data_IF_757671608700
#
_entry.id   IF_757671608700
#
_cell.length_a   1.000
_cell.length_b   1.000
_cell.length_c   1.000
_cell.angle_alpha   90.00
_cell.angle_beta   90.00
_cell.angle_gamma   90.00
#
_symmetry.space_group_name_H-M   'P 1'
#
loop_
_entity.id
_entity.type
_entity.pdbx_description
1 polymer ?
#
# COMPACT_ATOMS: atom_id res chain seq x y z
N UNK A 1 6.88 5.85 -11.06
CA UNK A 1 5.17 5.31 -10.71
C UNK A 1 6.18 4.80 -9.24
N UNK A 2 5.03 4.58 -8.46
CA UNK A 2 4.71 3.79 -7.16
C UNK A 2 3.68 2.87 -7.10
N UNK A 3 4.19 1.73 -6.68
CA UNK A 3 3.28 0.66 -6.22
C UNK A 3 2.01 1.20 -5.70
N UNK A 4 0.79 0.51 -5.83
CA UNK A 4 -0.05 0.81 -5.33
C UNK A 4 -0.34 -0.52 -4.56
N UNK A 5 0.01 -0.61 -3.43
CA UNK A 5 -0.04 -1.58 -2.17
C UNK A 5 -1.33 -2.19 -2.72
N UNK A 6 -1.82 -3.93 -2.09
CA UNK A 6 -2.61 -4.47 -2.18
C UNK A 6 -3.57 -3.87 -3.62
N UNK A 7 -3.40 -3.17 -4.38
CA UNK A 7 -4.31 -3.15 -6.17
C UNK A 7 -3.51 -4.19 -6.84
N UNK A 8 -4.32 -5.05 -7.12
CA UNK A 8 -4.19 -6.63 -8.23
C UNK A 8 -4.88 -6.53 -9.62
N UNK A 9 -5.46 -5.29 -10.29
CA UNK A 9 -6.31 -5.45 -10.86
C UNK A 9 -5.80 -6.49 -12.63
N UNK A 10 -6.89 -7.39 -12.55
CA UNK A 10 -6.50 -8.66 -13.74
C UNK A 10 -5.71 -9.41 -13.39
N UNK A 11 -5.10 -9.33 -11.52
CA UNK A 11 -4.25 -10.53 -10.96
C UNK A 11 -2.82 -9.88 -10.81
N UNK A 12 -2.65 -8.65 -11.57
CA UNK A 12 -1.48 -8.40 -11.80
C UNK A 12 -1.65 -6.72 -10.82
N UNK A 13 -0.04 -6.85 -10.40
CA UNK A 13 0.26 -5.31 -9.77
C UNK A 13 -0.20 -4.36 -10.15
N UNK A 14 -0.67 -3.16 -9.87
CA UNK A 14 -0.32 -1.70 -9.90
C UNK A 14 0.66 -0.68 -9.69
N UNK A 15 0.35 -0.14 -10.33
CA UNK A 15 1.64 1.18 -9.87
C UNK A 15 0.83 2.55 -10.80
N UNK A 16 1.07 3.25 -9.76
CA UNK A 16 0.40 5.17 -9.47
C UNK A 16 1.44 6.24 -10.26
N UNK A 17 1.50 6.79 -11.08
CA UNK A 17 2.42 8.23 -11.65
C UNK A 17 2.39 8.99 -9.97
N UNK A 18 3.60 9.08 -9.66
CA UNK A 18 4.15 10.38 -8.91
C UNK A 18 3.04 11.56 -9.14
N UNK A 19 2.63 12.38 -8.51
CA UNK A 19 1.94 13.36 -8.53
C UNK A 19 0.63 13.56 -9.66
N UNK A 20 0.38 12.30 -9.78
CA UNK A 20 -0.29 12.29 -11.38
C UNK A 20 -1.49 11.51 -11.18
N UNK A 21 -2.61 11.66 -12.12
CA UNK A 21 -3.58 10.66 -12.67
C UNK A 21 -3.28 9.83 -13.64
N UNK A 22 -2.61 9.05 -13.71
CA UNK A 22 -1.83 8.01 -14.46
C UNK A 22 -1.41 6.61 -13.53
N UNK A 23 -2.24 5.33 -14.26
CA UNK A 23 -1.80 4.26 -13.86
C UNK A 23 -0.97 3.53 -14.45
N UNK A 24 -0.22 2.82 -14.16
CA UNK A 24 0.70 1.28 -15.01
C UNK A 24 -0.24 0.13 -14.60
N UNK A 25 -1.22 -0.68 -15.15
CA UNK A 25 -1.76 -1.73 -15.34
C UNK A 25 -2.49 -3.05 -15.95
N UNK A 26 -2.65 -4.16 -15.04
CA UNK A 26 -2.54 -4.69 -16.30
C UNK A 26 -4.26 -4.97 -17.21
N UNK A 27 -4.58 -5.21 -18.20
CA UNK A 27 -5.78 -4.97 -18.97
C UNK A 27 -6.15 -6.51 -19.26
N UNK A 28 -7.49 -6.11 -19.47
CA UNK A 28 -8.19 -7.72 -19.65
C UNK A 28 -7.88 -8.46 -20.36
N UNK A 29 -7.54 -8.28 -21.33
CA UNK A 29 -6.81 -8.41 -22.82
C UNK A 29 -5.48 -9.53 -22.38
N UNK A 30 -4.74 -9.38 -21.33
CA UNK A 30 -3.48 -9.62 -20.44
C UNK A 30 -2.27 -8.61 -21.16
N UNK A 31 -2.78 -7.46 -21.50
CA UNK A 31 -1.78 -6.17 -21.85
C UNK A 31 -1.33 -5.38 -21.12
N UNK A 32 0.20 -5.13 -20.37
CA UNK A 32 0.04 -3.57 -19.86
C UNK A 32 -0.53 -2.60 -20.29
N UNK A 33 -0.94 -1.56 -20.10
CA UNK A 33 -1.38 -0.12 -19.93
C UNK A 33 -1.26 0.64 -19.36
N UNK A 34 -0.70 1.99 -19.93
CA UNK A 34 -0.46 3.46 -18.99
C UNK A 34 -2.19 3.96 -19.66
N UNK A 35 -3.09 3.97 -18.08
CA UNK A 35 -4.10 4.53 -18.52
C UNK A 35 -4.47 5.61 -17.34
N UNK A 36 -5.39 6.76 -17.68
CA UNK A 36 -6.19 7.52 -16.62
C UNK A 36 -6.78 7.30 -15.92
N UNK A 37 -7.70 8.69 -15.63
CA UNK A 37 -9.07 8.68 -14.84
C UNK A 37 -10.38 7.44 -15.39
N UNK A 38 -10.40 7.60 -16.44
CA UNK A 38 -11.39 6.51 -16.84
C UNK A 38 -11.05 5.21 -16.82
N UNK A 39 -9.91 4.70 -16.81
CA UNK A 39 -9.62 3.26 -16.16
C UNK A 39 -9.68 3.29 -14.88
N UNK A 40 -9.60 3.98 -13.92
CA UNK A 40 -9.89 4.12 -12.45
C UNK A 40 -11.18 3.70 -11.71
N UNK A 41 -11.95 4.64 -12.66
CA UNK A 41 -13.62 4.58 -12.85
C UNK A 41 -13.78 3.27 -12.86
N UNK A 42 -13.50 2.55 -13.78
CA UNK A 42 -13.73 1.20 -14.29
C UNK A 42 -12.88 0.06 -13.56
N UNK A 43 -12.05 0.49 -12.23
CA UNK A 43 -11.83 -0.32 -11.37
C UNK A 43 -10.77 -1.61 -11.93
N UNK A 44 -9.90 -0.65 -13.33
CA UNK A 44 -9.20 -1.38 -14.22
C UNK A 44 -9.95 -2.55 -14.67
N UNK A 45 -10.95 -2.85 -14.93
CA UNK A 45 -11.61 -3.99 -15.36
C UNK A 45 -11.60 -3.29 -17.14
N UNK A 46 -10.64 -2.97 -17.73
CA UNK A 46 -10.84 -2.74 -19.03
C UNK A 46 -9.15 -2.58 -19.96
N UNK A 47 -9.20 -2.79 -21.57
CA UNK A 47 -7.98 -2.84 -22.28
C UNK A 47 -7.97 -2.07 -23.06
N UNK A 48 -8.15 -0.17 -22.00
CA UNK A 48 -8.10 0.68 -22.67
C UNK A 48 -6.83 1.66 -21.94
N UNK A 49 -5.96 2.43 -22.93
CA UNK A 49 -5.01 3.43 -22.14
C UNK A 49 -4.53 3.99 -23.27
N UNK A 50 -3.68 5.33 -22.67
CA UNK A 50 -2.53 6.09 -23.53
C UNK A 50 -1.72 5.64 -24.05
N UNK A 51 -1.23 4.80 -23.24
CA UNK A 51 -0.26 3.85 -23.81
C UNK A 51 -0.46 2.67 -23.82
N UNK A 52 0.15 1.38 -24.52
CA UNK A 52 -0.12 0.10 -23.77
C UNK A 52 1.19 -1.39 -24.59
N UNK A 53 0.92 -1.86 -23.71
CA UNK A 53 2.43 -2.76 -24.94
C UNK A 53 1.62 -4.47 -25.77
N UNK A 54 2.70 -4.25 -26.77
CA UNK A 54 1.90 -4.53 -28.28
C UNK A 54 1.64 -6.42 -27.66
N UNK A 55 2.35 -7.03 -27.14
CA UNK A 55 2.06 -8.21 -26.57
C UNK A 55 1.83 -8.52 -25.23
N UNK A 56 1.06 -9.69 -25.23
CA UNK A 56 0.53 -10.06 -23.63
C UNK A 56 1.64 -10.77 -22.67
N UNK A 57 1.47 -10.41 -21.62
CA UNK A 57 2.83 -10.29 -20.82
C UNK A 57 2.36 -11.82 -20.22
N UNK A 58 1.27 -12.76 -20.28
CA UNK A 58 1.38 -14.32 -19.76
C UNK A 58 1.93 -13.84 -17.79
N UNK A 59 1.62 -13.05 -17.46
CA UNK A 59 2.51 -12.93 -15.98
C UNK A 59 3.43 -12.13 -15.86
N UNK A 60 4.60 -11.73 -16.70
CA UNK A 60 6.02 -11.04 -16.72
C UNK A 60 5.54 -9.52 -16.80
N UNK A 61 6.15 -9.45 -15.71
CA UNK A 61 6.30 -7.90 -15.04
C UNK A 61 6.20 -6.91 -16.31
N UNK A 62 6.03 -5.78 -15.63
CA UNK A 62 6.31 -4.68 -16.93
C UNK A 62 7.70 -4.49 -17.44
N UNK A 63 8.75 -4.32 -16.65
CA UNK A 63 9.74 -3.89 -16.78
C UNK A 63 11.21 -4.88 -16.75
N UNK A 64 10.15 -6.36 -16.84
CA UNK A 64 10.82 -7.80 -18.05
C UNK A 64 10.27 -7.78 -18.89
N UNK A 65 9.19 -7.27 -19.05
CA UNK A 65 8.57 -7.37 -20.70
C UNK A 65 8.65 -7.11 -22.39
N UNK A 66 9.16 -8.27 -22.48
CA UNK A 66 9.83 -7.95 -24.41
C UNK A 66 8.74 -7.32 -25.05
N UNK A 67 9.34 -6.34 -25.76
CA UNK A 67 8.47 -5.70 -26.99
C UNK A 67 8.47 -4.97 -27.67
N UNK A 68 7.42 -3.97 -27.97
CA UNK A 68 7.42 -2.33 -28.02
C UNK A 68 6.29 -1.99 -27.33
N UNK A 69 5.78 -0.59 -26.92
CA UNK A 69 5.03 -0.33 -26.32
C UNK A 69 4.45 0.41 -27.47
N UNK A 70 3.12 1.07 -27.47
CA UNK A 70 2.36 1.78 -28.68
C UNK A 70 1.92 2.48 -27.59
N UNK A 71 1.69 3.64 -28.17
CA UNK A 71 0.58 5.04 -27.87
C UNK A 71 0.24 5.66 -28.96
N UNK A 72 -1.35 6.48 -28.30
CA UNK A 72 -2.11 5.88 -28.88
C UNK A 72 -3.66 6.62 -28.55
N UNK A 73 -4.27 7.24 -29.19
CA UNK A 73 -6.07 7.65 -29.28
C UNK A 73 -7.50 6.64 -29.44
N UNK A 74 -6.74 5.44 -29.70
CA UNK A 74 -7.69 4.39 -29.85
C UNK A 74 -8.20 3.80 -31.14
N UNK A 75 -8.31 5.22 -32.29
CA UNK A 75 -8.38 5.04 -33.58
C UNK A 75 -7.04 4.62 -34.14
N UNK A 76 -5.89 5.65 -33.60
CA UNK A 76 -4.50 4.97 -34.09
C UNK A 76 -4.03 4.58 -33.11
N UNK A 77 -2.57 3.50 -33.47
CA UNK A 77 -1.44 3.39 -32.19
C UNK A 77 -0.15 2.93 -32.92
N UNK A 78 0.86 3.95 -32.30
CA UNK A 78 2.16 4.06 -33.28
C UNK A 78 2.74 3.70 -32.00
N UNK A 79 3.41 2.55 -32.77
CA UNK A 79 4.37 1.70 -32.06
C UNK A 79 6.29 2.74 -31.84
N UNK A 80 6.08 2.79 -30.78
CA UNK A 80 7.40 3.91 -30.08
C UNK A 80 8.28 3.15 -29.10
N UNK A 81 9.76 2.35 -30.03
CA UNK A 81 10.50 1.54 -28.90
C UNK A 81 11.68 2.74 -28.32
N UNK A 82 10.98 3.90 -28.51
CA UNK A 82 11.88 4.99 -27.44
C UNK A 82 10.86 4.65 -25.87
N UNK A 83 9.79 4.17 -25.90
CA UNK A 83 9.06 3.93 -24.89
C UNK A 83 9.47 2.76 -23.87
N UNK A 84 10.22 2.85 -22.78
CA UNK A 84 10.77 1.67 -21.98
C UNK A 84 10.36 1.91 -20.36
N UNK A 85 10.49 0.70 -19.95
CA UNK A 85 9.68 1.04 -18.25
C UNK A 85 10.74 -0.38 -17.79
N UNK A 86 11.42 0.53 -16.71
CA UNK A 86 12.89 -0.03 -16.02
C UNK A 86 12.13 0.23 -14.40
N UNK A 87 12.79 -0.88 -13.96
CA UNK A 87 12.56 -0.87 -12.11
C UNK A 87 14.02 -0.54 -11.83
N UNK A 88 13.71 0.89 -10.92
CA UNK A 88 14.38 1.51 -10.37
C UNK A 88 14.71 0.96 -8.80
N UNK A 89 15.64 0.75 -8.56
CA UNK A 89 16.63 -0.30 -7.67
C UNK A 89 16.31 0.32 -6.33
N UNK A 90 16.69 1.33 -6.32
CA UNK A 90 16.76 2.04 -5.13
C UNK A 90 15.95 3.55 -5.29
N UNK A 91 14.63 3.55 -4.24
CA UNK A 91 13.61 4.52 -4.41
C UNK A 91 14.61 6.19 -3.74
N UNK A 92 15.59 6.04 -3.08
CA UNK A 92 16.58 7.30 -2.08
C UNK A 92 17.14 8.08 -4.02
N UNK A 93 17.96 7.25 -4.92
CA UNK A 93 18.43 7.51 -6.06
C UNK A 93 17.17 8.14 -7.20
N UNK A 94 15.74 7.69 -7.15
CA UNK A 94 14.87 8.30 -7.39
C UNK A 94 14.75 9.82 -7.55
N UNK A 95 14.20 9.72 -6.26
CA UNK A 95 14.33 10.80 -5.23
C UNK A 95 15.25 12.34 -5.34
N UNK A 96 16.40 11.57 -5.15
CA UNK A 96 17.76 12.81 -5.66
C UNK A 96 17.50 13.54 -6.82
N UNK A 97 17.39 12.50 -7.64
CA UNK A 97 17.09 13.18 -9.30
C UNK A 97 15.87 13.98 -9.45
N UNK A 98 14.86 13.41 -8.88
CA UNK A 98 13.74 14.70 -9.26
C UNK A 98 13.78 15.58 -8.24
N UNK A 99 14.01 15.71 -6.89
CA UNK A 99 14.35 16.92 -6.50
C UNK A 99 15.42 17.72 -7.18
N UNK A 100 16.57 17.38 -7.69
CA UNK A 100 17.49 17.96 -8.29
C UNK A 100 16.78 18.10 -9.77
N UNK A 101 16.08 17.67 -10.53
CA UNK A 101 15.65 18.38 -11.34
C UNK A 101 14.15 19.21 -11.28
N UNK A 102 13.51 19.24 -10.19
CA UNK A 102 12.87 20.06 -9.34
C UNK A 102 13.78 22.15 -9.28
N UNK A 103 14.62 21.14 -8.38
CA UNK A 103 15.19 22.64 -8.42
C UNK A 103 16.34 23.01 -9.56
N UNK A 104 16.61 22.54 -10.54
CA UNK A 104 17.18 22.68 -11.68
C UNK A 104 16.21 23.56 -12.62
N UNK A 105 15.08 23.54 -12.26
CA UNK A 105 13.71 23.78 -13.11
C UNK A 105 13.51 25.23 -12.44
N UNK A 106 13.94 25.63 -11.64
CA UNK A 106 13.86 26.95 -10.56
C UNK A 106 14.68 28.01 -11.12
N UNK A 107 14.85 28.03 -12.17
CA UNK A 107 16.19 29.17 -13.06
C UNK A 107 15.87 30.36 -12.35
N UNK A 108 17.06 31.15 -11.94
CA UNK A 108 17.27 32.16 -11.15
C UNK A 108 17.12 33.55 -12.48
N UNK A 109 16.65 33.37 -13.30
CA UNK A 109 16.88 34.51 -14.17
C UNK A 109 15.95 35.57 -14.27
N UNK A 110 15.65 35.81 -12.47
CA UNK A 110 14.80 36.89 -12.14
C UNK A 110 14.95 37.87 -11.47
N UNK A 111 16.23 37.94 -10.88
CA UNK A 111 16.35 38.65 -9.73
C UNK A 111 17.14 40.00 -10.66
N UNK A 112 15.71 40.48 -11.48
CA UNK A 112 16.18 42.42 -12.08
C UNK A 112 16.94 43.07 -10.46
N UNK A 113 17.99 43.48 -10.78
CA UNK A 113 18.56 44.65 -10.05
C UNK A 113 18.22 45.78 -9.85
N UNK A 114 17.35 46.06 -8.23
CA UNK A 114 16.75 46.75 -7.67
C UNK A 114 17.97 47.33 -6.77
N UNK A 115 19.14 47.96 -6.79
CA UNK A 115 19.70 48.51 -6.27
C UNK A 115 19.16 50.16 -6.32
N UNK A 116 19.62 50.36 -4.93
CA UNK A 116 18.95 52.07 -4.15
C UNK A 116 17.92 52.20 -3.09
N UNK A 117 19.11 52.79 -1.74
CA UNK A 117 18.24 53.80 -1.02
C UNK A 117 17.52 53.12 0.44
N UNK A 118 18.67 52.85 1.03
CA UNK A 118 17.88 53.10 2.62
C UNK A 118 19.19 53.76 3.15
N UNK A 119 18.93 55.24 4.10
CA UNK A 119 20.04 55.82 4.96
C UNK A 119 20.19 55.30 6.35
N UNK A 120 21.11 54.86 6.68
CA UNK A 120 21.90 54.44 8.32
C UNK A 120 21.15 55.27 9.10
N UNK A 121 20.48 55.47 10.27
CA UNK A 121 20.37 56.17 11.64
C UNK A 121 21.04 55.03 12.84
N UNK A 122 21.86 55.95 13.19
CA UNK A 122 23.07 55.84 14.60
C UNK A 122 22.19 56.30 15.41
N UNK A 123 22.03 55.48 17.09
CA UNK A 123 22.08 56.10 18.02
C UNK A 123 22.35 55.36 19.08
N UNK A 124 23.11 55.96 20.14
CA UNK A 124 23.81 54.66 21.10
C UNK A 124 23.58 55.89 22.57
N UNK A 125 22.59 55.31 23.31
CA UNK A 125 22.90 55.71 24.59
C UNK A 125 22.05 55.10 25.76
N UNK A 126 21.67 54.29 26.75
CA UNK A 126 21.51 54.38 28.01
C UNK A 126 21.89 53.24 28.75
N UNK A 127 22.56 53.94 29.75
CA UNK A 127 23.17 53.09 30.84
C UNK A 127 22.38 52.51 32.07
N UNK A 128 22.43 51.54 32.45
CA UNK A 128 22.59 51.06 34.21
C UNK A 128 21.06 51.18 34.59
N UNK A 129 20.76 50.27 35.33
CA UNK A 129 20.58 50.10 37.13
C UNK A 129 20.69 48.23 37.38
N UNK A 130 21.57 48.31 38.50
CA UNK A 130 21.60 47.13 39.24
C UNK A 130 21.00 47.36 40.22
N UNK A 131 19.52 46.87 41.18
CA UNK A 131 19.74 46.61 42.59
C UNK A 131 19.23 44.97 43.06
N UNK A 132 19.69 44.49 43.85
CA UNK A 132 19.26 43.25 44.52
C UNK A 132 17.52 43.76 45.12
N UNK A 133 17.03 42.57 45.40
CA UNK A 133 16.11 42.19 46.76
C UNK A 133 15.47 40.77 46.34
N UNK A 134 15.70 39.44 47.10
CA UNK A 134 14.73 38.70 47.42
C UNK A 134 14.04 39.10 48.92
N UNK A 135 13.29 38.38 49.62
CA UNK A 135 12.68 37.12 49.57
C UNK A 135 11.36 37.02 49.53
N UNK A 136 11.16 35.64 49.21
CA UNK A 136 9.21 34.91 49.37
C UNK A 136 8.61 35.83 50.10
N UNK A 137 7.32 35.53 50.58
CA UNK A 137 6.37 33.87 51.10
C UNK A 137 5.16 33.64 50.52
N UNK A 138 5.26 32.14 50.70
CA UNK A 138 3.88 31.68 51.40
C UNK A 138 2.24 31.92 50.67
N UNK A 139 1.58 30.92 49.98
CA UNK A 139 1.37 29.83 50.10
C UNK A 139 -0.13 30.03 49.98
N UNK A 140 -1.02 29.72 49.11
CA UNK A 140 -2.25 28.82 48.89
C UNK A 140 -2.75 27.71 47.99
N UNK A 141 -3.76 27.61 48.68
CA UNK A 141 -4.14 25.97 49.27
C UNK A 141 -4.47 25.06 47.44
N UNK A 142 -4.66 24.00 47.89
CA UNK A 142 -5.28 22.39 47.34
C UNK A 142 -6.92 22.49 47.30
N UNK A 143 -7.15 22.19 46.49
CA UNK A 143 -8.49 21.55 46.58
C UNK A 143 -8.64 20.06 45.85
N UNK A 144 -8.90 19.40 46.65
CA UNK A 144 -8.77 17.49 46.87
C UNK A 144 -10.58 17.82 46.11
N UNK A 145 -10.57 16.47 45.01
CA UNK A 145 -11.89 15.45 44.48
C UNK A 145 -12.75 16.06 43.49
N UNK A 146 -13.39 15.77 42.27
CA UNK A 146 -13.71 14.39 42.10
C UNK A 146 -13.61 13.72 40.68
N UNK A 147 -13.81 12.81 40.30
CA UNK A 147 -14.29 11.84 39.50
C UNK A 147 -13.89 11.38 37.98
N UNK A 148 -13.65 10.30 37.62
CA UNK A 148 -13.59 9.57 36.54
C UNK A 148 -14.58 9.88 35.55
N UNK A 149 -14.38 10.56 34.27
CA UNK A 149 -15.01 10.36 33.01
C UNK A 149 -14.39 9.76 31.80
N UNK A 150 -15.13 8.52 31.52
CA UNK A 150 -15.23 7.99 30.90
C UNK A 150 -15.54 8.84 29.92
N UNK A 151 -15.29 8.27 28.24
CA UNK A 151 -14.86 9.14 27.13
C UNK A 151 -16.21 8.49 26.67
N UNK A 152 -17.20 7.96 26.34
CA UNK A 152 -18.13 7.15 25.26
C UNK A 152 -18.20 8.05 23.88
N UNK A 153 -17.42 7.50 23.05
CA UNK A 153 -17.53 7.84 21.68
C UNK A 153 -19.09 7.49 21.56
N UNK A 154 -19.67 8.61 20.88
CA UNK A 154 -21.22 8.36 20.20
C UNK A 154 -21.63 8.36 18.86
N UNK A 155 -21.33 6.72 17.91
CA UNK A 155 -21.70 6.54 16.75
C UNK A 155 -23.23 6.32 17.03
N UNK A 156 -24.14 7.62 16.74
CA UNK A 156 -25.42 7.59 16.13
C UNK A 156 -25.89 7.66 14.93
N UNK A 157 -26.53 6.07 14.55
CA UNK A 157 -27.13 5.62 13.81
C UNK A 157 -28.36 6.91 13.42
N UNK A 158 -28.71 7.36 12.66
CA UNK A 158 -29.72 7.79 12.28
C UNK A 158 -30.55 7.55 10.62
N UNK A 159 -31.38 6.28 10.94
CA UNK A 159 -32.48 5.95 9.89
C UNK A 159 -33.87 6.66 10.70
N UNK A 160 -34.22 7.29 9.67
CA UNK A 160 -35.91 7.81 9.32
C UNK A 160 -35.88 8.95 8.45
N UNK A 161 -36.66 8.70 7.34
CA UNK A 161 -37.13 9.50 6.15
C UNK A 161 -38.24 10.30 6.68
N UNK A 162 -38.15 11.89 6.66
CA UNK A 162 -39.73 12.43 6.50
C UNK A 162 -39.84 13.16 5.46
N UNK A 163 -40.47 13.04 4.53
CA UNK A 163 -41.30 13.95 3.32
C UNK A 163 -41.05 15.82 3.70
N UNK A 164 -40.30 15.95 2.47
CA UNK A 164 -40.29 17.23 2.55
C UNK A 164 -40.29 17.57 0.61
N UNK A 165 -40.99 17.74 -0.06
CA UNK A 165 -41.05 18.71 -1.32
C UNK A 165 -40.21 20.09 -1.27
N UNK A 166 -38.94 19.97 -2.22
CA UNK A 166 -38.49 21.74 -2.53
C UNK A 166 -37.99 21.08 -3.92
N UNK A 167 -38.74 21.52 -5.08
CA UNK A 167 -38.48 22.50 -6.14
C UNK A 167 -36.88 22.74 -6.48
N UNK A 168 -35.60 22.55 -6.73
CA UNK A 168 -35.19 23.73 -7.49
C UNK A 168 -34.67 23.60 -8.33
N UNK A 169 -34.51 24.14 -9.51
CA UNK A 169 -34.35 24.43 -11.09
C UNK A 169 -32.76 24.00 -11.68
N UNK A 170 -32.48 23.07 -12.48
CA UNK A 170 -31.77 22.20 -13.31
C UNK A 170 -31.20 23.34 -14.62
N UNK A 171 -30.84 24.53 -14.55
CA UNK A 171 -30.32 24.73 -15.87
C UNK A 171 -29.42 23.25 -16.32
N UNK A 172 -29.59 22.46 -17.37
CA UNK A 172 -28.66 21.39 -17.78
C UNK A 172 -28.53 22.14 -19.48
N UNK A 173 -27.52 22.45 -19.67
CA UNK A 173 -27.31 23.17 -21.00
C UNK A 173 -27.76 21.54 -21.93
N UNK A 174 -28.30 21.63 -23.11
CA UNK A 174 -28.89 20.75 -23.98
C UNK A 174 -27.00 20.37 -24.54
N UNK A 175 -27.23 18.64 -24.94
CA UNK A 175 -25.89 18.22 -26.01
C UNK A 175 -27.22 17.22 -26.74
N UNK A 176 -26.66 17.50 -27.96
CA UNK A 176 -27.37 17.40 -29.13
C UNK A 176 -28.20 15.39 -29.54
N UNK A 177 -29.12 14.95 -29.93
CA UNK A 177 -29.88 13.76 -30.11
C UNK A 177 -28.64 12.88 -31.00
N UNK A 178 -28.33 12.21 -31.02
CA UNK A 178 -27.50 10.82 -32.03
C UNK A 178 -28.65 9.79 -31.80
N UNK A 179 -29.42 9.89 -32.80
CA UNK A 179 -30.23 8.95 -32.64
C UNK A 179 -30.74 9.10 -34.36
N UNK A 180 -30.02 8.36 -35.32
CA UNK A 180 -30.72 7.42 -36.52
C UNK A 180 -29.53 6.37 -37.11
N UNK A 181 -29.40 5.58 -36.63
CA UNK A 181 -28.68 4.22 -37.32
C UNK A 181 -29.30 3.12 -37.67
N UNK A 182 -29.83 3.18 -39.31
CA UNK A 182 -30.36 1.83 -40.11
C UNK A 182 -29.98 0.92 -39.59
N UNK A 183 -31.11 -0.28 -39.50
CA UNK A 183 -30.83 -1.36 -39.56
C UNK A 183 -30.45 -1.97 -40.31
N UNK A 184 -29.49 -3.36 -40.44
CA UNK A 184 -28.62 -4.35 -41.21
C UNK A 184 -29.96 -4.90 -41.64
N UNK A 185 -29.90 -5.10 -43.09
CA UNK A 185 -31.06 -5.50 -44.01
C UNK A 185 -29.90 -6.69 -44.29
N UNK A 186 -30.07 -7.54 -44.38
CA UNK A 186 -29.96 -8.97 -44.74
C UNK A 186 -30.13 -9.35 -46.62
N UNK A 187 -29.18 -9.25 -47.05
CA UNK A 187 -29.44 -9.91 -48.64
C UNK A 187 -28.65 -10.52 -48.74
N UNK A 188 -28.74 -12.30 -49.17
CA UNK A 188 -28.56 -13.16 -49.07
C UNK A 188 -28.38 -13.11 -51.11
N UNK A 189 -27.14 -12.53 -51.28
CA UNK A 189 -27.22 -13.08 -52.83
C UNK A 189 -26.02 -14.09 -52.86
N UNK A 190 -26.93 -14.86 -54.06
CA UNK A 190 -26.25 -16.78 -54.71
C UNK A 190 -25.14 -16.09 -55.22
N UNK A 191 -23.84 -16.52 -55.36
CA UNK A 191 -22.58 -16.48 -55.57
C UNK A 191 -23.07 -18.42 -56.50
N UNK A 192 -22.94 -18.44 -57.63
CA UNK A 192 -22.91 -19.06 -58.65
C UNK A 192 -21.23 -19.60 -58.60
N UNK A 193 -20.96 -20.79 -58.24
CA UNK A 193 -19.85 -21.36 -58.81
C UNK A 193 -19.51 -22.36 -59.92
N UNK A 194 -18.73 -22.58 -60.57
CA UNK A 194 -18.24 -23.22 -61.82
C UNK A 194 -18.02 -24.43 -61.40
N UNK A 195 -17.44 -25.55 -62.50
CA UNK A 195 -17.58 -26.94 -61.71
C UNK A 195 -15.85 -27.12 -61.45
N UNK A 196 -15.75 -27.86 -60.48
CA UNK A 196 -14.38 -29.04 -60.73
C UNK A 196 -13.44 -29.29 -61.67
N UNK A 197 -12.49 -28.67 -61.40
CA UNK A 197 -10.88 -29.56 -62.06
C UNK A 197 -10.15 -30.20 -60.71
N UNK A 198 -9.92 -31.90 -61.07
CA UNK A 198 -9.17 -32.52 -60.37
C UNK A 198 -7.79 -32.70 -58.90
N UNK A 199 -8.55 -32.99 -58.29
CA UNK A 199 -7.49 -33.35 -57.32
C UNK A 199 -6.34 -34.15 -57.16
N UNK A 200 -5.13 -33.74 -56.79
CA UNK A 200 -3.85 -34.78 -57.07
C UNK A 200 -4.03 -35.32 -55.74
N UNK A 201 -3.97 -36.51 -55.21
CA UNK A 201 -3.22 -37.52 -54.24
C UNK A 201 -2.73 -36.27 -53.49
N UNK A 202 -2.30 -36.24 -52.04
CA UNK A 202 -1.12 -35.59 -51.48
C UNK A 202 -1.54 -36.46 -49.65
N UNK A 203 0.12 -36.56 -49.81
CA UNK A 203 0.62 -37.57 -48.88
C UNK A 203 -0.07 -37.72 -47.50
N UNK A 204 -0.03 -38.22 -46.60
CA UNK A 204 -0.76 -38.87 -45.01
C UNK A 204 0.35 -37.95 -44.05
N UNK A 205 -0.26 -36.64 -43.89
CA UNK A 205 0.40 -35.51 -42.13
C UNK A 205 -0.33 -36.56 -41.68
N UNK A 206 0.84 -36.93 -40.93
CA UNK A 206 0.50 -37.59 -39.13
C UNK A 206 0.48 -36.22 -38.47
N UNK A 207 -0.96 -36.06 -37.48
CA UNK A 207 -1.47 -35.43 -36.80
C UNK A 207 -0.25 -34.48 -35.86
N UNK A 208 0.05 -33.51 -35.50
CA UNK A 208 0.80 -33.32 -34.41
C UNK A 208 0.15 -33.33 -32.93
N UNK A 209 0.58 -34.15 -32.55
CA UNK A 209 0.60 -34.42 -30.88
C UNK A 209 -0.16 -33.37 -30.09
N UNK A 210 -1.19 -33.24 -29.44
CA UNK A 210 -1.44 -32.35 -28.30
C UNK A 210 -0.77 -32.25 -27.39
N UNK A 211 -0.41 -30.75 -27.35
CA UNK A 211 0.57 -30.58 -26.62
C UNK A 211 0.25 -30.84 -24.98
N UNK A 212 0.81 -31.84 -24.60
CA UNK A 212 0.53 -32.54 -23.08
C UNK A 212 0.60 -31.16 -22.02
N UNK A 213 -0.90 -31.35 -21.56
CA UNK A 213 -1.61 -30.15 -20.61
C UNK A 213 -0.17 -30.07 -19.34
N UNK A 214 0.64 -29.54 -19.11
CA UNK A 214 1.50 -29.44 -17.75
C UNK A 214 0.94 -28.75 -16.79
N UNK A 215 0.46 -29.40 -15.95
CA UNK A 215 -0.18 -29.23 -15.02
C UNK A 215 0.95 -28.51 -13.95
N UNK A 216 0.81 -27.28 -13.96
CA UNK A 216 1.22 -26.57 -12.96
C UNK A 216 1.16 -26.87 -11.48
N UNK A 217 1.69 -28.04 -11.20
CA UNK A 217 1.84 -28.14 -10.05
C UNK A 217 2.21 -27.45 -9.03
N UNK A 218 1.02 -26.16 -8.28
CA UNK A 218 0.91 -25.47 -6.67
C UNK A 218 1.82 -26.62 -5.72
N UNK A 219 3.56 -25.88 -6.06
CA UNK A 219 3.97 -26.69 -4.69
C UNK A 219 3.53 -26.03 -3.81
N UNK A 220 2.51 -26.53 -2.75
CA UNK A 220 2.28 -26.48 -1.50
C UNK A 220 3.39 -26.54 -0.46
N UNK A 221 4.25 -25.07 -0.37
CA UNK A 221 5.07 -25.20 0.84
C UNK A 221 4.48 -24.96 1.65
N UNK A 222 4.91 -25.84 2.48
CA UNK A 222 4.02 -25.82 3.67
C UNK A 222 5.02 -25.13 4.45
N UNK A 223 4.82 -23.95 4.75
CA UNK A 223 5.40 -22.84 5.23
C UNK A 223 5.58 -22.92 6.52
N UNK A 224 5.37 -23.93 7.77
CA UNK A 224 5.31 -23.84 8.95
C UNK A 224 6.69 -24.02 9.85
N UNK A 225 7.01 -22.46 9.48
CA UNK A 225 8.31 -22.05 10.24
C UNK A 225 8.24 -22.88 11.54
N UNK A 226 9.13 -23.73 12.16
CA UNK A 226 9.33 -24.26 13.57
C UNK A 226 9.09 -23.29 14.52
N UNK A 227 8.05 -23.71 15.36
CA UNK A 227 7.62 -22.46 16.35
C UNK A 227 8.85 -22.20 17.35
N UNK A 228 9.83 -23.18 17.34
CA UNK A 228 11.21 -23.32 18.11
C UNK A 228 12.05 -21.76 17.80
N UNK A 229 12.03 -21.92 16.23
CA UNK A 229 12.52 -20.23 15.44
C UNK A 229 12.02 -18.83 15.72
N UNK A 230 10.66 -19.02 16.17
CA UNK A 230 10.06 -17.78 16.45
C UNK A 230 10.37 -17.03 17.64
N UNK A 231 10.76 -15.99 17.76
CA UNK A 231 11.15 -14.82 18.93
C UNK A 231 9.74 -14.99 20.01
N UNK A 232 10.02 -15.33 21.22
CA UNK A 232 8.70 -15.11 21.97
C UNK A 232 8.33 -13.82 22.42
N UNK A 233 9.33 -13.16 22.26
CA UNK A 233 8.72 -11.06 23.03
C UNK A 233 9.70 -10.62 21.62
N UNK A 234 9.07 -9.59 21.31
CA UNK A 234 9.14 -8.67 20.36
C UNK A 234 9.14 -7.17 20.75
N UNK A 235 10.41 -5.98 20.36
CA UNK A 235 10.23 -4.90 20.91
C UNK A 235 9.66 -4.22 19.53
N UNK A 236 8.39 -3.45 19.42
CA UNK A 236 8.07 -2.33 18.05
C UNK A 236 8.23 -1.06 18.42
N UNK A 237 9.10 -0.12 17.98
CA UNK A 237 9.69 0.76 17.87
C UNK A 237 9.12 1.64 16.48
N UNK A 238 8.23 3.23 16.99
CA UNK A 238 7.97 4.04 16.09
C UNK A 238 7.88 5.24 16.24
N UNK A 239 8.69 5.98 15.68
CA UNK A 239 8.85 7.01 16.52
C UNK A 239 8.12 8.29 15.84
N UNK A 240 7.90 8.19 14.56
CA UNK A 240 7.06 9.16 13.66
C UNK A 240 5.73 8.90 13.89
N UNK A 241 5.10 8.81 14.93
CA UNK A 241 3.78 8.50 15.12
C UNK A 241 3.06 7.14 15.41
N UNK A 242 1.52 6.84 15.82
CA UNK A 242 1.59 5.81 15.91
C UNK A 242 2.20 5.10 17.25
N UNK A 243 2.54 5.93 18.36
CA UNK A 243 3.39 5.58 19.64
C UNK A 243 2.61 4.39 20.26
N UNK A 244 1.49 4.71 20.37
CA UNK A 244 0.38 4.09 20.96
C UNK A 244 0.82 2.40 20.83
N UNK A 245 1.08 1.81 19.39
CA UNK A 245 1.49 0.82 18.96
C UNK A 245 2.96 0.43 19.60
N UNK A 246 4.18 1.25 19.78
CA UNK A 246 5.42 1.38 20.24
C UNK A 246 5.30 0.43 21.57
N UNK A 247 6.08 -0.54 21.92
CA UNK A 247 5.97 -1.60 22.87
C UNK A 247 7.12 -2.79 22.75
N UNK A 248 6.88 -3.35 23.88
CA UNK A 248 7.32 -4.91 23.65
C UNK A 248 5.84 -6.18 23.66
N UNK A 249 5.89 -6.98 22.80
CA UNK A 249 5.12 -7.72 22.20
C UNK A 249 5.25 -9.24 22.37
N UNK A 250 4.77 -9.70 23.39
CA UNK A 250 4.58 -11.28 23.76
C UNK A 250 3.79 -12.61 22.66
N UNK A 251 4.50 -13.48 22.52
CA UNK A 251 3.74 -14.56 21.28
C UNK A 251 2.88 -14.80 22.22
N UNK A 252 1.41 -14.91 21.78
CA UNK A 252 0.31 -15.52 21.99
C UNK A 252 0.26 -17.31 21.56
N UNK A 253 0.59 -18.13 22.50
CA UNK A 253 0.53 -19.47 22.74
C UNK A 253 -0.03 -19.82 21.94
N UNK A 254 0.00 -21.05 21.00
CA UNK A 254 -0.84 -21.80 20.11
C UNK A 254 -2.13 -20.73 19.36
N UNK A 255 -1.75 -19.65 19.32
CA UNK A 255 -2.52 -18.62 18.15
C UNK A 255 -1.97 -18.21 16.92
N UNK A 256 -2.41 -18.60 15.90
CA UNK A 256 -1.96 -18.09 14.01
C UNK A 256 -2.64 -17.35 14.04
N UNK A 257 -2.38 -16.85 12.94
CA UNK A 257 -3.46 -15.83 12.22
C UNK A 257 -2.39 -15.84 10.43
N UNK A 258 -3.59 -16.61 9.60
CA UNK A 258 -3.03 -16.53 8.13
C UNK A 258 -2.31 -17.65 8.04
N UNK A 259 -1.28 -18.61 8.77
CA UNK A 259 -0.92 -19.62 9.04
C UNK A 259 0.48 -18.94 9.87
N UNK A 260 0.83 -17.66 10.64
CA UNK A 260 1.94 -17.63 11.08
C UNK A 260 1.32 -16.77 12.69
N UNK A 261 2.79 -17.09 13.19
CA UNK A 261 2.36 -16.87 14.48
C UNK A 261 1.76 -15.19 15.03
N UNK A 262 1.47 -14.78 16.23
CA UNK A 262 0.68 -13.47 16.64
C UNK A 262 0.97 -13.29 17.89
N UNK A 263 1.50 -11.99 18.05
CA UNK A 263 1.90 -11.58 19.23
C UNK A 263 1.05 -10.26 20.04
N UNK A 264 0.87 -10.03 21.65
CA UNK A 264 -0.36 -8.91 21.33
C UNK A 264 0.94 -8.22 22.91
N UNK A 265 0.70 -7.01 22.47
CA UNK A 265 1.45 -5.39 23.09
C UNK A 265 1.05 -6.18 24.59
N UNK A 266 2.09 -6.23 25.54
CA UNK A 266 1.96 -6.26 27.02
C UNK A 266 1.54 -5.14 27.55
N UNK A 267 1.59 -3.76 27.33
CA UNK A 267 0.89 -3.05 28.26
C UNK A 267 0.01 -2.00 27.26
N UNK A 268 -1.24 -3.03 26.34
CA UNK A 268 -1.78 -2.56 25.27
C UNK A 268 -3.12 -3.40 24.72
N UNK A 269 -3.94 -3.02 23.70
CA UNK A 269 -4.53 -3.42 22.94
C UNK A 269 -4.07 -3.60 21.60
N UNK A 270 -3.39 -3.67 21.61
CA UNK A 270 -2.49 -3.81 20.02
C UNK A 270 -2.07 -5.31 19.65
N UNK A 271 -2.06 -5.36 18.28
CA UNK A 271 -1.28 -7.16 18.16
C UNK A 271 -0.85 -6.43 16.82
N UNK A 272 0.27 -8.10 16.40
CA UNK A 272 1.48 -7.96 15.81
C UNK A 272 0.85 -9.26 15.01
N UNK A 273 0.69 -9.02 13.60
CA UNK A 273 -0.11 -10.07 12.96
C UNK A 273 0.00 -10.31 11.25
N UNK A 274 0.57 -11.64 10.71
CA UNK A 274 0.00 -11.70 9.15
C UNK A 274 -0.89 -11.17 8.57
N UNK A 275 -1.02 -10.28 7.81
CA UNK A 275 -2.79 -10.08 7.38
C UNK A 275 -3.11 -11.04 6.07
N UNK A 276 -4.14 -11.12 5.77
CA UNK A 276 -4.51 -11.99 4.13
C UNK A 276 -3.45 -11.97 2.90
N UNK A 277 -2.90 -10.73 2.66
CA UNK A 277 -2.22 -10.38 1.73
C UNK A 277 -0.90 -11.10 2.06
N UNK A 278 -0.67 -11.50 3.26
CA UNK A 278 0.70 -12.00 3.60
C UNK A 278 1.51 -11.07 4.26
N UNK A 279 0.96 -9.69 4.68
CA UNK A 279 1.33 -8.56 5.16
C UNK A 279 1.87 -8.82 6.59
N UNK A 280 3.11 -7.91 7.35
CA UNK A 280 2.94 -7.92 8.68
C UNK A 280 2.36 -6.72 9.29
N UNK A 281 1.45 -6.37 9.85
CA UNK A 281 0.12 -5.44 10.27
C UNK A 281 0.47 -5.70 12.33
N UNK A 282 0.14 -4.03 12.67
CA UNK A 282 0.32 -3.75 14.04
C UNK A 282 -1.49 -3.28 13.71
N UNK A 283 -2.62 -3.53 14.38
CA UNK A 283 -3.65 -3.46 14.47
C UNK A 283 -4.33 -3.38 16.23
N UNK A 284 -5.53 -2.62 16.29
CA UNK A 284 -6.24 -2.71 17.38
C UNK A 284 -6.75 -3.95 17.98
N UNK A 285 -8.29 -3.85 18.69
CA UNK A 285 -9.22 -4.82 19.20
C UNK A 285 -10.39 -5.23 17.80
N UNK A 286 -10.35 -3.66 17.02
CA UNK A 286 -10.94 -4.18 15.81
C UNK A 286 -10.56 -5.30 15.26
N UNK A 287 -9.45 -5.75 14.54
CA UNK A 287 -9.06 -6.43 14.26
C UNK A 287 -9.37 -8.01 14.67
N UNK A 288 -8.76 -7.97 16.14
CA UNK A 288 -8.93 -9.03 16.53
C UNK A 288 -10.56 -9.42 16.96
N UNK A 289 -11.51 -8.70 16.63
CA UNK A 289 -12.81 -8.33 16.43
C UNK A 289 -13.55 -9.58 15.29
N UNK A 290 -12.42 -8.88 14.33
CA UNK A 290 -12.51 -8.91 12.81
C UNK A 290 -11.52 -10.63 12.65
N UNK A 291 -11.22 -11.61 13.28
CA UNK A 291 -10.16 -12.43 13.51
C UNK A 291 -9.21 -12.12 12.75
N UNK A 292 -8.51 -10.92 12.33
CA UNK A 292 -7.39 -10.72 11.60
C UNK A 292 -7.38 -11.03 10.44
N UNK A 293 -8.73 -10.80 9.88
CA UNK A 293 -9.26 -10.99 8.71
C UNK A 293 -8.73 -9.54 7.27
N UNK A 294 -8.28 -8.62 8.24
CA UNK A 294 -7.94 -7.42 7.44
C UNK A 294 -6.50 -7.64 7.27
N UNK A 295 -6.06 -6.30 5.90
CA UNK A 295 -4.99 -6.44 5.39
C UNK A 295 -4.72 -4.78 6.28
N UNK A 296 -4.87 -3.84 7.15
CA UNK A 296 -4.98 -2.48 6.55
C UNK A 296 -4.75 -2.46 8.45
N UNK A 297 -4.15 -2.43 9.19
CA UNK A 297 -3.47 -2.25 10.66
C UNK A 297 -3.34 -0.88 10.39
N UNK A 298 -3.35 -0.18 11.70
CA UNK A 298 -2.02 1.34 11.78
C UNK A 298 -0.94 1.30 11.75
N UNK A 299 -0.20 0.31 11.30
CA UNK A 299 1.51 -0.07 10.87
C UNK A 299 1.29 -1.51 9.99
N UNK A 300 1.49 -1.46 8.66
CA UNK A 300 1.35 -2.71 8.31
C UNK A 300 3.13 -2.46 6.96
N UNK A 301 3.44 -3.59 6.71
CA UNK A 301 4.28 -3.55 5.98
C UNK A 301 3.85 -3.38 4.40
N UNK A 302 4.44 -2.39 3.54
CA UNK A 302 4.39 -2.22 2.17
C UNK A 302 4.73 -3.60 1.33
N UNK A 303 5.01 -4.81 1.61
CA UNK A 303 5.22 -5.64 0.46
C UNK A 303 4.94 -7.06 1.34
N UNK A 304 4.23 -7.99 0.59
CA UNK A 304 4.48 -9.31 1.52
C UNK A 304 5.65 -10.22 2.23
N UNK A 305 5.47 -10.50 3.47
CA UNK A 305 6.80 -10.83 3.93
C UNK A 305 7.11 -12.05 3.60
N UNK A 306 6.50 -13.00 2.73
CA UNK A 306 7.06 -14.17 2.23
C UNK A 306 7.11 -14.99 3.21
N UNK A 307 6.56 -15.57 4.22
CA UNK A 307 6.94 -15.79 5.03
C UNK A 307 7.92 -16.20 5.92
N UNK A 308 8.40 -15.25 5.95
CA UNK A 308 9.59 -14.50 6.84
C UNK A 308 9.47 -13.61 8.38
N UNK A 309 9.65 -13.88 9.22
CA UNK A 309 9.34 -12.82 10.94
C UNK A 309 9.61 -11.81 10.73
N UNK A 310 8.72 -10.98 11.58
CA UNK A 310 8.45 -9.39 11.32
C UNK A 310 9.43 -8.56 11.92
N UNK A 311 10.26 -9.48 12.89
CA UNK A 311 12.40 -8.89 12.79
C UNK A 311 13.02 -9.10 11.62
N UNK A 312 12.57 -10.58 10.69
CA UNK A 312 13.22 -10.80 9.64
C UNK A 312 13.34 -9.85 8.36
N UNK A 313 11.86 -9.41 8.55
CA UNK A 313 10.82 -9.17 7.16
C UNK A 313 11.61 -7.16 7.10
N UNK A 314 12.89 -6.81 6.17
CA UNK A 314 13.07 -5.44 6.01
C UNK A 314 12.64 -4.78 5.34
N UNK A 315 11.65 -5.42 4.73
CA UNK A 315 10.46 -4.26 4.02
C UNK A 315 9.98 -3.42 4.48
N UNK A 316 9.89 -2.03 3.71
CA UNK A 316 9.35 -0.91 4.73
C UNK A 316 7.75 -0.90 5.15
N UNK A 317 7.67 -0.11 6.01
CA UNK A 317 6.79 -0.09 6.98
C UNK A 317 5.98 1.15 6.48
N UNK A 318 4.46 1.49 7.01
CA UNK A 318 3.61 2.39 6.32
C UNK A 318 2.89 2.47 7.63
N UNK A 319 2.60 3.77 8.36
CA UNK A 319 1.26 4.12 9.28
C UNK A 319 0.56 4.74 8.89
N UNK A 320 -0.59 4.55 9.31
CA UNK A 320 -2.01 5.65 9.20
C UNK A 320 -1.69 6.33 10.25
N UNK A 321 -2.12 7.59 9.58
CA UNK A 321 -1.76 9.05 10.13
C UNK A 321 -3.23 9.72 10.51
N UNK A 322 -4.40 9.08 10.66
CA UNK A 322 -5.92 9.50 10.97
C UNK A 322 -6.32 10.02 8.85
N UNK A 323 -5.92 10.01 8.44
CA UNK A 323 -6.29 10.30 7.09
C UNK A 323 -5.47 9.30 5.50
N UNK A 324 -4.30 9.11 5.80
CA UNK A 324 -3.80 8.20 4.34
C UNK A 324 -2.96 7.04 5.31
N UNK A 325 -2.19 6.43 4.58
CA UNK A 325 -1.08 5.51 4.91
C UNK A 325 0.46 6.52 4.70
N UNK A 326 1.23 6.90 5.55
CA UNK A 326 2.48 7.75 4.92
C UNK A 326 3.77 6.44 5.32
N UNK A 327 4.28 6.15 4.57
CA UNK A 327 5.60 5.46 4.24
C UNK A 327 6.43 5.74 5.80
N UNK A 328 6.89 4.73 6.70
CA UNK A 328 7.60 5.23 8.13
C UNK A 328 9.16 4.20 7.63
N UNK A 329 9.61 4.01 7.39
CA UNK A 329 11.41 3.60 7.60
C UNK A 329 11.72 3.57 8.56
N UNK A 330 11.40 4.21 9.78
CA UNK A 330 12.11 4.43 11.13
C UNK A 330 11.21 3.37 11.84
N UNK A 331 10.15 2.73 11.50
CA UNK A 331 9.05 1.71 12.63
C UNK A 331 10.64 0.47 12.06
N UNK A 332 10.45 -0.32 13.43
CA UNK A 332 11.36 -1.11 13.59
C UNK A 332 10.71 -2.08 14.07
N UNK A 333 10.97 -3.61 14.27
CA UNK A 333 10.69 -4.90 14.66
C UNK A 333 12.08 -5.50 14.98
N UNK A 334 12.20 -6.38 16.61
CA UNK A 334 13.07 -6.61 16.62
C UNK A 334 13.24 -7.74 17.48
N UNK A 335 13.52 -8.87 18.01
CA UNK A 335 13.88 -9.68 18.58
C UNK A 335 14.33 -8.75 20.28
N UNK A 336 13.39 -8.85 21.39
CA UNK A 336 13.47 -8.56 22.43
C UNK A 336 13.68 -9.86 23.66
N UNK A 337 14.85 -9.44 24.16
CA UNK A 337 15.64 -10.62 25.10
C UNK A 337 15.27 -9.94 26.60
N UNK A 338 14.13 -10.67 27.19
CA UNK A 338 13.54 -10.02 28.37
C UNK A 338 14.89 -10.68 29.56
N UNK A 339 15.30 -9.76 30.68
CA UNK A 339 16.30 -10.01 31.54
C UNK A 339 15.92 -10.85 32.39
N UNK A 340 16.49 -11.43 32.65
CA UNK A 340 16.58 -13.21 32.97
C UNK A 340 15.89 -12.96 34.48
N UNK A 341 15.57 -11.75 35.23
CA UNK A 341 14.48 -11.69 35.95
C UNK A 341 13.54 -11.69 36.04
N UNK A 342 12.98 -11.54 35.17
CA UNK A 342 11.77 -11.08 34.88
C UNK A 342 10.76 -12.62 34.58
N UNK A 343 11.44 -13.83 34.34
CA UNK A 343 11.16 -14.78 33.80
C UNK A 343 11.10 -15.72 35.21
N UNK A 344 11.76 -15.34 36.12
CA UNK A 344 11.36 -15.99 37.12
C UNK A 344 10.06 -15.99 38.05
N UNK A 345 9.20 -14.61 37.98
CA UNK A 345 7.92 -14.36 38.46
C UNK A 345 6.73 -14.98 38.05
N UNK A 346 6.56 -15.60 36.58
CA UNK A 346 5.82 -15.85 36.21
C UNK A 346 5.22 -17.30 36.81
N UNK A 347 6.36 -18.52 37.40
CA UNK A 347 5.95 -19.11 38.57
C UNK A 347 5.79 -20.39 37.40
N UNK A 348 5.69 -20.67 36.40
CA UNK A 348 5.12 -21.70 35.94
C UNK A 348 6.34 -22.73 35.90
N UNK A 349 7.74 -22.51 36.77
CA UNK A 349 8.58 -23.41 36.25
C UNK A 349 8.67 -24.47 37.64
N UNK A 350 8.27 -25.63 37.57
CA UNK A 350 7.92 -26.74 38.54
C UNK A 350 9.59 -26.86 39.20
N UNK A 351 9.73 -27.00 40.07
CA UNK A 351 11.31 -27.13 40.89
C UNK A 351 11.92 -28.14 40.08
N UNK A 352 13.16 -27.85 39.84
CA UNK A 352 13.70 -29.01 39.47
C UNK A 352 14.08 -29.50 40.79
N UNK A 353 13.35 -31.45 40.54
CA UNK A 353 12.98 -32.35 41.32
C UNK A 353 14.58 -32.49 41.75
N UNK A 354 14.64 -32.22 43.13
CA UNK A 354 16.18 -32.85 43.97
C UNK A 354 15.93 -34.44 43.71
N UNK A 355 17.50 -34.64 42.83
CA UNK A 355 17.61 -35.87 43.19
C UNK A 355 18.37 -36.55 44.47
N UNK A 356 17.55 -36.85 45.28
CA UNK A 356 17.97 -37.52 46.18
C UNK A 356 18.74 -38.51 46.21
N UNK A 357 20.25 -38.19 45.89
CA UNK A 357 21.33 -39.60 45.99
C UNK A 357 21.36 -40.12 47.37
N UNK A 358 20.24 -41.45 47.00
CA UNK A 358 20.54 -41.98 48.70
C UNK A 358 22.15 -42.62 48.68
N UNK A 359 22.56 -42.98 49.74
CA UNK A 359 23.86 -43.30 49.92
C UNK A 359 23.83 -44.89 50.26
#
# INVERSE_FOLDING_TARGET
YELVFLWRPNGQPLWRKRGGKRWLYSGQDGRWYIGGTPSREQKFRCARGLIYHSTRHGGVLPHRHLGSWEWGGGADWHRDPTISVSAVRTWRAARERDDADARASISPEGTSSFHSLMPTVLDPDLREETRLCSPRPRGWPLPSFFTAGIILNPFRTHGERGDASETFSADCEELPPWEHLPPFSSNSDRLVLPPLLARPQASPWRSPGRPEQVQSELIVVDYRTPLDDCPRVLKVTSPCGQQVCEGVYGLVHNMQCNGHPLWKQQDGEHWLYSGKYRCWCIAGQDAKEENFSRSDGLIAQTAPHGGLMPDRARLPWHRWDGERFQMDPAIFIAPHVLPERELMEDGVVGSPGRRLVAL
#
